data_IF_302352528927
#
_entry.id   IF_302352528927
#
_cell.length_a   1.000
_cell.length_b   1.000
_cell.length_c   1.000
_cell.angle_alpha   90.00
_cell.angle_beta   90.00
_cell.angle_gamma   90.00
#
_symmetry.space_group_name_H-M   'P 1'
#
loop_
_entity.id
_entity.type
_entity.pdbx_description
1 polymer ?
#
# COMPACT_ATOMS: atom_id res chain seq x y z
N UNK A 1 -3.24 5.32 -12.98
CA UNK A 1 -4.44 5.22 -14.40
C UNK A 1 -5.57 4.06 -14.47
N UNK A 2 -4.33 2.90 -13.96
CA UNK A 2 -4.67 1.47 -14.20
C UNK A 2 -6.10 1.23 -13.48
N UNK A 3 -6.05 1.43 -11.89
CA UNK A 3 -7.00 1.30 -11.07
C UNK A 3 -8.60 1.94 -11.13
N UNK A 4 -8.60 3.16 -11.59
CA UNK A 4 -9.51 3.88 -12.32
C UNK A 4 -10.07 2.85 -13.33
N UNK A 5 -9.64 2.91 -13.91
CA UNK A 5 -10.25 1.61 -15.30
C UNK A 5 -10.89 -0.05 -15.02
N UNK A 6 -10.04 -0.33 -14.14
CA UNK A 6 -10.79 -1.95 -13.34
C UNK A 6 -12.02 -1.09 -12.85
N UNK A 7 -12.23 -0.01 -11.94
CA UNK A 7 -13.42 0.38 -10.93
C UNK A 7 -14.22 0.52 -11.86
N UNK A 8 -13.96 0.76 -13.33
CA UNK A 8 -15.19 1.68 -14.56
C UNK A 8 -15.51 0.43 -15.40
N UNK A 9 -15.22 -0.78 -15.08
CA UNK A 9 -15.24 -2.14 -15.93
C UNK A 9 -16.32 -2.49 -14.83
N UNK A 10 -16.10 -2.86 -13.65
CA UNK A 10 -16.71 -3.22 -12.38
C UNK A 10 -18.31 -2.97 -12.19
N UNK A 11 -18.18 -1.42 -12.75
CA UNK A 11 -19.77 -0.87 -12.30
C UNK A 11 -20.63 -0.61 -13.38
N UNK A 12 -20.56 -1.12 -14.43
CA UNK A 12 -21.44 -0.88 -15.62
C UNK A 12 -21.73 -2.75 -15.91
N UNK A 13 -20.94 -3.41 -15.35
CA UNK A 13 -21.71 -5.09 -14.76
C UNK A 13 -22.62 -5.46 -14.10
N UNK A 14 -23.06 -4.30 -12.67
CA UNK A 14 -24.25 -4.12 -12.12
C UNK A 14 -25.27 -3.62 -12.12
N UNK A 15 -24.71 -2.41 -13.44
CA UNK A 15 -25.88 -1.20 -13.49
C UNK A 15 -26.35 -1.13 -14.89
N UNK A 16 -25.74 -1.68 -15.95
CA UNK A 16 -26.28 -1.75 -17.47
C UNK A 16 -26.81 -0.45 -18.23
N UNK A 17 -25.98 0.12 -17.51
CA UNK A 17 -25.80 1.97 -18.40
C UNK A 17 -24.43 2.45 -18.64
N UNK A 18 -24.05 2.86 -19.32
CA UNK A 18 -23.09 3.56 -19.67
C UNK A 18 -22.29 4.60 -18.59
N UNK A 19 -20.83 4.42 -18.49
CA UNK A 19 -20.80 4.58 -17.58
C UNK A 19 -20.36 6.37 -17.37
N UNK A 20 -21.22 6.93 -16.36
CA UNK A 20 -21.41 8.25 -16.38
C UNK A 20 -20.35 9.12 -16.19
N UNK A 21 -20.28 10.30 -17.05
CA UNK A 21 -18.51 11.13 -16.76
C UNK A 21 -18.24 11.42 -15.67
N UNK A 22 -19.70 11.85 -14.67
CA UNK A 22 -19.49 12.51 -13.84
C UNK A 22 -19.09 11.47 -12.69
N UNK A 23 -19.86 10.00 -12.85
CA UNK A 23 -19.24 9.39 -11.48
C UNK A 23 -17.21 9.29 -11.60
N UNK A 24 -16.91 9.12 -12.85
CA UNK A 24 -15.48 9.40 -13.31
C UNK A 24 -14.91 10.76 -12.54
N UNK A 25 -15.20 11.59 -12.87
CA UNK A 25 -15.03 12.91 -12.51
C UNK A 25 -15.28 12.97 -10.80
N UNK A 26 -16.19 12.45 -10.21
CA UNK A 26 -16.45 12.77 -8.63
C UNK A 26 -15.24 11.71 -8.18
N UNK A 27 -15.10 10.29 -8.66
CA UNK A 27 -14.14 9.74 -7.98
C UNK A 27 -12.45 9.89 -8.23
N UNK A 28 -12.21 10.96 -9.53
CA UNK A 28 -10.94 11.56 -9.52
C UNK A 28 -10.83 13.03 -8.34
N UNK A 29 -11.84 13.84 -8.21
CA UNK A 29 -11.56 14.91 -7.97
C UNK A 29 -11.96 14.61 -6.31
N UNK A 30 -12.77 13.70 -6.00
CA UNK A 30 -12.88 12.82 -4.48
C UNK A 30 -11.76 12.49 -3.95
N UNK A 31 -10.73 11.61 -5.09
CA UNK A 31 -9.85 10.95 -4.39
C UNK A 31 -8.15 12.49 -4.50
N UNK A 32 -8.49 12.84 -5.22
CA UNK A 32 -7.11 13.88 -5.20
C UNK A 32 -7.49 15.07 -3.99
N UNK A 33 -8.94 15.43 -3.90
CA UNK A 33 -8.99 16.39 -2.47
C UNK A 33 -8.66 15.46 -1.85
N UNK A 34 -9.63 14.42 -1.38
CA UNK A 34 -8.90 13.55 -0.11
C UNK A 34 -7.63 13.66 0.29
N UNK A 35 -6.73 13.41 -0.90
CA UNK A 35 -5.26 13.12 -0.62
C UNK A 35 -4.79 14.71 -0.70
N UNK A 36 -5.36 15.70 -0.76
CA UNK A 36 -4.30 17.17 -0.77
C UNK A 36 -4.98 17.83 0.74
N UNK A 37 -6.03 17.01 0.94
CA UNK A 37 -6.88 17.62 2.75
C UNK A 37 -5.82 16.68 3.42
N UNK A 38 -5.78 15.50 3.28
CA UNK A 38 -4.54 14.57 4.27
C UNK A 38 -3.53 15.18 4.01
N UNK A 39 -3.04 15.47 3.34
CA UNK A 39 -1.42 16.29 2.48
C UNK A 39 -1.23 17.43 3.83
N UNK A 40 -2.25 18.32 3.52
CA UNK A 40 -2.09 19.65 4.20
C UNK A 40 -2.84 19.31 5.40
N UNK A 41 -3.36 18.83 6.57
CA UNK A 41 -3.80 18.52 7.53
C UNK A 41 -2.65 17.55 7.99
N UNK A 42 -2.12 16.87 8.04
CA UNK A 42 -1.34 15.59 8.34
C UNK A 42 0.25 15.78 8.11
N UNK A 43 0.72 16.70 8.58
CA UNK A 43 2.35 16.70 8.20
C UNK A 43 3.43 15.34 8.13
N UNK A 44 2.85 14.13 8.67
CA UNK A 44 3.37 12.68 9.04
C UNK A 44 2.90 12.18 8.18
N UNK A 45 2.48 12.32 6.84
CA UNK A 45 2.55 11.56 5.78
C UNK A 45 3.41 11.13 5.47
N UNK A 46 4.59 11.82 5.31
CA UNK A 46 6.23 11.29 4.66
C UNK A 46 6.64 10.32 6.05
N UNK A 47 6.00 10.14 7.15
CA UNK A 47 6.69 9.07 7.76
C UNK A 47 5.99 8.19 7.96
N UNK A 48 4.44 7.99 6.99
CA UNK A 48 3.49 7.08 6.38
C UNK A 48 3.85 6.12 5.33
N UNK A 49 4.47 6.95 4.55
CA UNK A 49 5.26 6.33 3.03
C UNK A 49 5.71 5.06 3.04
N UNK A 50 6.91 4.72 4.36
CA UNK A 50 7.17 3.35 3.93
C UNK A 50 5.75 2.18 4.76
N UNK A 51 4.96 2.59 5.28
CA UNK A 51 4.12 1.48 5.88
C UNK A 51 2.81 1.62 4.96
N UNK A 52 2.53 2.40 3.84
CA UNK A 52 2.04 2.57 2.40
C UNK A 52 2.67 1.15 1.44
N UNK A 53 3.85 1.70 1.44
CA UNK A 53 4.47 1.05 0.55
C UNK A 53 4.75 -0.40 1.25
N UNK A 54 5.05 -0.84 2.26
CA UNK A 54 5.50 -1.73 2.87
C UNK A 54 3.94 -3.33 2.32
N UNK A 55 2.45 -2.16 2.82
CA UNK A 55 1.40 -2.98 2.13
C UNK A 55 1.61 -3.65 1.37
N UNK A 56 1.93 -2.89 0.15
CA UNK A 56 2.36 -3.67 -1.29
C UNK A 56 3.34 -4.72 -1.70
N UNK A 57 4.23 -4.80 -0.55
CA UNK A 57 5.36 -6.36 -0.62
C UNK A 57 4.57 -7.75 -0.32
N UNK A 58 3.84 -7.79 -0.07
CA UNK A 58 3.32 -9.20 0.24
C UNK A 58 2.38 -9.26 -0.79
N UNK A 59 1.46 -8.28 -1.50
CA UNK A 59 0.89 -8.25 -2.59
C UNK A 59 1.33 -8.81 -4.00
N UNK A 60 2.97 -8.16 -4.08
CA UNK A 60 3.67 -8.17 -5.25
C UNK A 60 4.67 -9.38 -5.24
N UNK A 61 5.15 -9.24 -4.13
CA UNK A 61 5.98 -11.11 -3.96
C UNK A 61 5.92 -11.47 -3.08
N UNK A 62 4.95 -11.70 -1.99
CA UNK A 62 4.31 -13.06 -1.63
C UNK A 62 3.17 -13.51 -1.99
N UNK A 63 1.95 -12.59 -2.73
CA UNK A 63 0.75 -13.64 -3.18
C UNK A 63 1.47 -14.05 -4.10
N UNK A 64 1.99 -14.04 -5.45
CA UNK A 64 2.80 -14.71 -6.65
C UNK A 64 3.36 -15.87 -6.12
N UNK A 65 3.80 -15.79 -5.30
CA UNK A 65 5.04 -17.02 -5.21
C UNK A 65 4.01 -18.26 -4.64
N UNK A 66 3.11 -17.94 -3.48
CA UNK A 66 2.40 -18.45 -2.79
C UNK A 66 1.26 -19.27 -3.39
N UNK A 67 0.74 -18.30 -4.41
CA UNK A 67 -0.44 -18.61 -5.23
C UNK A 67 0.66 -19.62 -6.41
N UNK A 68 2.00 -19.73 -6.56
CA UNK A 68 2.27 -20.64 -7.51
C UNK A 68 2.40 -22.15 -6.82
N UNK A 69 3.18 -21.88 -5.64
CA UNK A 69 3.44 -22.98 -4.96
C UNK A 69 2.25 -24.21 -4.57
N UNK A 70 0.33 -23.17 -4.21
CA UNK A 70 -0.43 -23.60 -3.97
C UNK A 70 -0.78 -24.28 -5.30
N UNK A 71 -0.64 -23.72 -6.60
CA UNK A 71 -1.32 -24.15 -8.06
C UNK A 71 -0.09 -25.41 -8.51
N UNK A 72 1.17 -25.19 -8.56
CA UNK A 72 1.73 -25.94 -9.18
C UNK A 72 2.17 -27.51 -8.02
N UNK A 73 1.94 -27.53 -6.82
CA UNK A 73 2.22 -28.56 -5.72
C UNK A 73 3.70 -28.89 -5.95
N UNK A 74 4.84 -28.27 -6.21
CA UNK A 74 5.98 -28.44 -6.58
C UNK A 74 6.49 -29.23 -5.62
N UNK A 75 7.31 -30.21 -6.27
CA UNK A 75 7.44 -31.88 -5.25
C UNK A 75 8.67 -30.90 -4.07
N UNK A 76 7.88 -31.15 -2.51
CA UNK A 76 8.74 -30.64 -1.45
C UNK A 76 9.96 -31.11 -1.29
N UNK A 77 10.66 -29.87 -0.85
CA UNK A 77 12.26 -29.91 -1.12
C UNK A 77 12.86 -29.57 -2.60
N UNK A 78 12.51 -28.97 -3.58
CA UNK A 78 12.38 -28.63 -5.20
C UNK A 78 13.70 -27.71 -4.88
N UNK A 79 14.54 -27.11 -5.41
CA UNK A 79 15.11 -25.44 -5.70
C UNK A 79 14.24 -24.74 -5.96
N UNK A 80 13.49 -25.09 -7.11
CA UNK A 80 12.53 -23.61 -7.18
C UNK A 80 10.91 -23.63 -5.97
N UNK A 81 11.22 -24.66 -5.14
CA UNK A 81 10.13 -24.69 -4.42
C UNK A 81 10.87 -23.92 -2.72
N UNK A 82 12.20 -24.20 -2.83
CA UNK A 82 12.61 -23.56 -1.65
C UNK A 82 12.74 -21.99 -1.86
N UNK A 83 13.55 -21.45 -3.29
CA UNK A 83 13.10 -20.24 -3.60
C UNK A 83 12.06 -19.34 -3.34
N UNK A 84 10.70 -20.21 -3.59
CA UNK A 84 9.14 -18.98 -4.12
C UNK A 84 8.85 -18.89 -2.42
N UNK A 85 9.53 -19.71 -1.30
CA UNK A 85 8.79 -19.81 -0.40
C UNK A 85 9.88 -18.88 0.38
N UNK A 86 11.11 -19.28 0.18
CA UNK A 86 12.20 -18.20 1.03
C UNK A 86 11.73 -16.75 0.18
N UNK A 87 11.65 -16.48 -0.84
CA UNK A 87 11.02 -14.76 -1.45
C UNK A 87 9.51 -14.47 -0.68
N UNK A 88 8.31 -15.49 -0.72
CA UNK A 88 7.73 -15.00 0.15
C UNK A 88 7.71 -14.78 1.84
N UNK A 89 8.23 -15.33 1.83
CA UNK A 89 8.50 -15.39 3.81
C UNK A 89 9.70 -14.21 3.71
N UNK A 90 10.81 -14.15 3.24
CA UNK A 90 11.35 -12.49 3.14
C UNK A 90 10.61 -11.73 2.98
N UNK A 91 9.35 -11.28 1.89
CA UNK A 91 8.70 -10.02 1.75
C UNK A 91 7.49 -9.76 3.11
N UNK A 92 7.56 -10.97 3.52
CA UNK A 92 6.50 -10.76 5.17
C UNK A 92 7.55 -10.47 6.40
N UNK A 93 8.77 -10.70 5.95
CA UNK A 93 9.33 -10.45 7.38
C UNK A 93 9.89 -9.04 7.12
N UNK A 94 10.37 -8.72 5.75
CA UNK A 94 10.70 -6.81 5.57
C UNK A 94 9.35 -6.19 5.84
N UNK A 95 8.00 -6.84 5.49
CA UNK A 95 6.64 -5.97 5.89
C UNK A 95 6.65 -5.64 7.62
N UNK A 96 6.91 -6.63 8.25
CA UNK A 96 7.39 -6.90 9.72
C UNK A 96 8.38 -5.74 10.02
N UNK A 97 9.25 -6.05 9.51
CA UNK A 97 10.33 -4.74 9.86
C UNK A 97 10.02 -3.30 9.78
N UNK A 98 9.16 -3.16 8.64
CA UNK A 98 9.69 -1.75 8.33
C UNK A 98 8.00 -1.20 8.97
N UNK A 99 6.97 -2.20 9.55
CA UNK A 99 5.96 -1.79 10.47
C UNK A 99 6.57 -1.13 12.13
N UNK A 100 7.33 -1.96 12.03
CA UNK A 100 8.24 -2.02 13.65
C UNK A 100 8.92 -0.68 13.29
N UNK A 101 9.51 -0.85 12.33
CA UNK A 101 10.89 0.59 12.25
C UNK A 101 9.89 1.42 11.42
N UNK A 102 8.59 1.87 11.52
CA UNK A 102 7.92 3.19 11.33
C UNK A 102 7.20 3.64 12.44
N UNK A 103 6.89 2.49 13.43
CA UNK A 103 6.15 3.00 14.84
C UNK A 103 7.46 3.29 15.79
N UNK A 104 8.30 2.78 15.51
CA UNK A 104 9.67 3.27 16.36
C UNK A 104 10.36 4.67 15.63
N UNK A 105 9.72 5.26 14.37
CA UNK A 105 10.21 6.16 14.22
C UNK A 105 9.07 7.60 14.71
N UNK A 106 7.51 6.74 14.57
CA UNK A 106 6.64 7.46 15.00
C UNK A 106 6.92 8.10 16.39
N UNK A 107 7.74 7.44 17.52
CA UNK A 107 7.83 7.82 18.91
C UNK A 107 8.95 8.62 19.43
N UNK A 108 9.87 8.18 18.58
CA UNK A 108 11.10 9.25 18.26
C UNK A 108 10.65 10.66 17.80
N UNK A 109 10.41 10.58 17.03
CA UNK A 109 9.82 11.99 16.50
C UNK A 109 8.72 12.87 17.31
N UNK A 110 7.60 11.50 17.63
CA UNK A 110 6.94 12.42 18.37
C UNK A 110 7.19 12.92 20.02
N UNK A 111 8.07 11.64 20.65
CA UNK A 111 8.56 12.90 21.72
C UNK A 111 9.32 13.51 21.84
N UNK A 112 10.16 13.81 20.91
CA UNK A 112 10.62 15.30 20.49
C UNK A 112 9.74 16.16 19.77
N UNK A 113 8.64 16.26 19.41
CA UNK A 113 8.05 16.69 18.98
C UNK A 113 6.74 17.34 19.97
N UNK A 114 6.49 16.82 21.17
CA UNK A 114 5.95 17.34 22.31
C UNK A 114 7.00 18.61 23.52
N UNK A 115 8.56 18.94 22.75
CA UNK A 115 9.19 19.84 23.11
C UNK A 115 9.37 20.91 22.13
N UNK A 116 7.87 21.90 21.92
CA UNK A 116 8.04 23.14 22.06
C UNK A 116 9.43 23.98 20.71
N UNK A 117 9.09 23.71 19.31
CA UNK A 117 9.73 24.62 18.98
C UNK A 117 8.95 25.51 18.01
N UNK A 118 8.84 26.86 17.92
CA UNK A 118 7.87 27.38 16.65
C UNK A 118 8.01 27.57 15.55
N UNK A 119 7.27 27.44 14.48
CA UNK A 119 7.06 27.89 13.24
C UNK A 119 8.40 28.75 12.72
N UNK A 120 9.64 28.37 12.32
CA UNK A 120 10.75 28.96 11.14
C UNK A 120 11.25 28.37 10.84
N UNK A 121 11.19 27.61 9.38
CA UNK A 121 12.02 27.66 7.94
C UNK A 121 11.38 27.40 6.94
N UNK A 122 11.54 28.65 6.18
CA UNK A 122 10.80 28.81 4.55
C UNK A 122 12.01 28.07 3.91
#
# INVERSE_FOLDING_TARGET
MVVFDNFEVRYPCKKNRSCPLLVRTCIRVGYGGLAFFLSVTFPFLRSLAPLVGSATLPLTFAYPCFTWIAMKKPRPNGLVWFINMGLGCFAVVLTVLIVIAAAWTLTDKGLKGNSYKPLCQI
#
